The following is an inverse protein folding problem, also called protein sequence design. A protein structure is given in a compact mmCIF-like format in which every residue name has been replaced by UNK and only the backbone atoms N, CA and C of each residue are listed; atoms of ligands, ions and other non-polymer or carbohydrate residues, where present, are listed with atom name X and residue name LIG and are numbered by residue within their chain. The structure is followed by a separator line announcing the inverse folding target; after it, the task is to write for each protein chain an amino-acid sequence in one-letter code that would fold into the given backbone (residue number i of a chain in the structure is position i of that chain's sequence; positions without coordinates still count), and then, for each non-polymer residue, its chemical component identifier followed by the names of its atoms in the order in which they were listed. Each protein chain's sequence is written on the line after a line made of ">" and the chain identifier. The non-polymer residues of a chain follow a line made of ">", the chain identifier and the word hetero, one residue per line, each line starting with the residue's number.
data_IF_227446321186
#
_entry.id   IF_227446321186
#
_cell.length_a   1.000
_cell.length_b   1.000
_cell.length_c   1.000
_cell.angle_alpha   90.00
_cell.angle_beta   90.00
_cell.angle_gamma   90.00
#
_symmetry.space_group_name_H-M   'P 1'
#
loop_
_entity.id
_entity.type
_entity.pdbx_description
1 polymer ?
#
# COMPACT_ATOMS: atom_id res chain seq x y z
N UNK A 1 41.31 9.73 -8.06
CA UNK A 1 39.99 9.42 -7.91
C UNK A 1 39.63 10.81 -7.26
N UNK A 2 38.78 11.49 -8.07
CA UNK A 2 38.25 13.16 -7.51
C UNK A 2 36.78 12.46 -6.59
N UNK A 3 37.31 12.46 -5.16
CA UNK A 3 35.40 12.83 -4.77
C UNK A 3 34.56 13.59 -5.18
N UNK A 4 33.51 12.91 -5.07
CA UNK A 4 32.19 13.11 -5.75
C UNK A 4 32.03 14.65 -5.06
N UNK A 5 31.72 15.90 -5.45
CA UNK A 5 31.41 16.69 -5.36
C UNK A 5 30.19 16.83 -4.23
N UNK A 6 29.98 17.05 -2.95
CA UNK A 6 29.22 17.44 -2.16
C UNK A 6 27.67 18.25 -2.59
N UNK A 7 26.84 17.40 -3.06
CA UNK A 7 25.28 17.81 -3.66
C UNK A 7 25.25 19.22 -2.96
N UNK A 8 24.51 20.60 -3.38
CA UNK A 8 24.47 21.48 -2.59
C UNK A 8 22.56 21.16 -2.38
N UNK A 9 22.29 21.37 -0.83
CA UNK A 9 20.81 20.72 -0.64
C UNK A 9 20.38 22.21 -0.59
N UNK A 10 19.27 22.63 -1.19
CA UNK A 10 18.54 23.90 -0.99
C UNK A 10 16.74 23.96 -0.08
N UNK A 11 16.60 24.04 1.21
CA UNK A 11 15.50 23.89 1.95
C UNK A 11 15.15 25.06 2.48
N UNK A 12 14.98 26.06 2.21
CA UNK A 12 14.24 27.27 2.69
C UNK A 12 12.95 27.43 3.08
N UNK A 13 11.91 26.45 2.39
CA UNK A 13 10.85 26.81 2.40
C UNK A 13 10.45 25.86 3.74
N UNK A 14 11.29 24.49 3.87
CA UNK A 14 10.62 23.73 5.00
C UNK A 14 11.62 24.19 5.86
N UNK A 15 13.03 25.02 6.16
CA UNK A 15 12.95 25.82 7.47
C UNK A 15 11.83 27.22 7.83
N UNK A 16 11.73 27.36 6.86
CA UNK A 16 10.72 28.75 6.64
C UNK A 16 9.35 27.98 7.43
N UNK A 17 8.86 27.17 7.05
CA UNK A 17 7.96 26.14 7.48
C UNK A 17 7.59 25.80 9.35
N UNK A 18 8.80 25.24 9.25
CA UNK A 18 9.40 24.71 10.99
C UNK A 18 9.61 25.78 11.71
N UNK A 19 10.40 26.92 11.23
CA UNK A 19 9.90 28.44 11.94
C UNK A 19 8.71 29.13 12.40
N UNK A 20 7.79 28.93 11.48
CA UNK A 20 6.29 29.04 12.01
C UNK A 20 5.45 28.21 12.76
N UNK A 21 5.81 26.86 12.60
CA UNK A 21 5.15 26.34 13.36
C UNK A 21 5.59 26.20 15.16
N UNK A 22 6.74 26.74 14.77
CA UNK A 22 7.32 26.96 16.21
C UNK A 22 6.89 28.03 16.93
N UNK A 23 6.13 29.24 16.15
CA UNK A 23 6.06 30.34 16.53
C UNK A 23 7.74 31.76 16.46
N UNK A 24 8.40 31.15 15.89
CA UNK A 24 9.76 31.79 16.11
C UNK A 24 9.78 33.14 15.26
N UNK A 25 10.34 34.12 15.26
CA UNK A 25 11.33 35.00 14.57
C UNK A 25 12.64 34.52 14.10
N UNK A 26 13.13 35.42 13.01
CA UNK A 26 14.21 34.81 12.30
C UNK A 26 15.33 35.03 13.36
N UNK A 27 15.46 36.11 13.83
CA UNK A 27 16.42 36.38 14.91
C UNK A 27 16.55 35.70 16.31
N UNK A 28 15.68 34.87 16.65
CA UNK A 28 15.01 33.46 17.33
C UNK A 28 16.35 32.38 16.71
N UNK A 29 15.38 32.40 15.68
CA UNK A 29 16.14 30.64 15.08
C UNK A 29 17.66 31.08 14.85
N UNK A 30 17.76 32.21 14.48
CA UNK A 30 19.50 32.12 14.33
C UNK A 30 20.10 31.95 15.41
N UNK A 31 19.95 32.28 17.02
CA UNK A 31 20.31 31.91 18.11
C UNK A 31 20.09 30.76 18.53
N UNK A 32 19.19 30.51 18.19
CA UNK A 32 18.84 28.66 18.16
C UNK A 32 19.98 27.70 17.83
N UNK A 33 19.98 28.06 16.20
CA UNK A 33 20.89 27.31 15.37
C UNK A 33 22.39 27.59 15.79
N UNK A 34 22.78 28.98 16.50
CA UNK A 34 23.76 29.18 16.46
C UNK A 34 24.70 29.86 15.25
N UNK A 35 23.98 30.39 14.44
CA UNK A 35 23.97 31.37 13.52
C UNK A 35 23.52 32.71 13.47
N UNK A 36 24.67 33.31 12.58
CA UNK A 36 24.49 34.85 12.46
C UNK A 36 22.91 35.23 11.67
N UNK A 37 22.27 35.91 11.83
CA UNK A 37 21.13 36.66 11.66
C UNK A 37 21.43 36.58 9.96
N UNK A 38 22.26 37.33 9.55
CA UNK A 38 22.41 37.62 8.06
C UNK A 38 22.35 36.52 7.49
N UNK A 39 23.30 35.18 8.07
CA UNK A 39 23.34 33.99 7.40
C UNK A 39 22.57 33.34 7.39
N UNK A 40 21.46 32.87 8.19
CA UNK A 40 20.32 32.65 8.64
C UNK A 40 18.94 33.32 7.32
N UNK A 41 19.53 34.35 7.36
CA UNK A 41 18.34 35.27 6.28
C UNK A 41 18.95 34.68 4.73
N UNK A 42 19.99 34.63 4.67
CA UNK A 42 20.39 33.87 2.87
C UNK A 42 19.97 32.48 2.88
N UNK A 43 20.12 31.84 4.27
CA UNK A 43 19.46 30.11 3.82
C UNK A 43 18.54 30.55 3.49
N UNK A 44 17.29 31.29 4.34
CA UNK A 44 15.73 31.29 4.46
C UNK A 44 15.29 31.88 2.72
N UNK A 45 16.36 32.75 2.28
CA UNK A 45 16.07 33.15 0.39
C UNK A 45 16.98 32.17 -0.53
N UNK A 46 17.22 30.97 -0.44
CA UNK A 46 17.82 30.35 -1.01
C UNK A 46 19.15 30.86 -1.71
N UNK A 47 19.54 31.76 -1.37
CA UNK A 47 20.81 32.30 -1.51
C UNK A 47 21.93 31.66 -1.51
N UNK A 48 22.18 30.71 0.36
CA UNK A 48 22.79 29.78 0.78
C UNK A 48 22.39 28.61 0.54
N UNK A 49 22.96 27.49 0.20
CA UNK A 49 22.75 25.83 0.36
C UNK A 49 23.16 25.89 2.10
N UNK A 50 22.54 24.70 2.25
CA UNK A 50 22.47 24.17 3.76
C UNK A 50 23.34 23.48 3.72
N UNK A 51 24.85 23.84 4.70
CA UNK A 51 25.75 22.77 4.92
C UNK A 51 25.68 21.41 6.12
N UNK A 52 26.34 20.67 5.82
CA UNK A 52 25.95 19.12 6.70
C UNK A 52 25.62 19.95 7.79
N UNK A 53 26.45 20.36 8.81
CA UNK A 53 26.61 20.65 9.66
C UNK A 53 25.59 21.51 10.20
N UNK A 54 25.02 22.76 9.84
CA UNK A 54 23.43 23.28 9.36
C UNK A 54 22.35 22.31 9.81
N UNK A 55 22.23 21.50 8.98
CA UNK A 55 21.71 20.56 8.55
C UNK A 55 21.35 19.63 9.55
N UNK A 56 22.56 18.88 10.36
CA UNK A 56 22.57 18.54 11.91
C UNK A 56 21.96 19.07 12.86
N UNK A 57 22.23 20.62 13.09
CA UNK A 57 21.61 21.34 13.77
C UNK A 57 20.21 21.70 13.71
N UNK A 58 19.92 21.65 12.54
CA UNK A 58 18.66 22.17 12.13
C UNK A 58 17.64 21.09 13.04
N UNK A 59 18.14 19.63 12.29
CA UNK A 59 17.31 18.40 12.98
C UNK A 59 17.67 18.16 14.29
N UNK A 60 18.08 18.66 14.89
CA UNK A 60 18.45 18.29 16.27
C UNK A 60 17.67 19.29 16.95
N UNK A 61 17.58 20.38 16.66
CA UNK A 61 16.74 21.71 17.41
C UNK A 61 15.05 21.11 17.09
N UNK A 62 15.34 21.06 15.85
CA UNK A 62 13.57 20.73 15.43
C UNK A 62 13.23 19.47 15.72
N UNK A 63 14.01 18.59 16.16
CA UNK A 63 13.75 16.99 16.51
C UNK A 63 13.06 16.21 15.16
N UNK A 64 13.70 16.73 13.94
CA UNK A 64 13.55 16.44 12.40
C UNK A 64 14.49 15.49 12.40
N UNK A 65 14.42 14.59 11.33
CA UNK A 65 15.22 13.39 10.29
C UNK A 65 15.95 14.57 9.53
N UNK A 66 17.03 14.47 9.57
CA UNK A 66 17.87 15.03 8.72
C UNK A 66 17.44 14.75 7.13
N UNK A 67 16.74 13.26 6.92
CA UNK A 67 16.33 12.94 5.60
C UNK A 67 14.78 13.76 5.26
N UNK A 68 14.36 14.58 6.67
CA UNK A 68 13.24 15.43 5.78
C UNK A 68 13.47 16.58 4.99
N UNK A 69 15.16 17.09 5.30
CA UNK A 69 15.54 17.93 3.96
C UNK A 69 15.76 16.78 2.72
N UNK A 70 15.98 15.70 2.30
CA UNK A 70 15.83 15.02 0.93
C UNK A 70 14.69 15.80 0.55
N UNK A 71 15.76 15.96 -1.20
CA UNK A 71 15.39 16.49 -2.07
C UNK A 71 14.36 15.54 -2.74
N UNK A 72 13.98 14.82 -2.57
CA UNK A 72 13.26 13.41 -2.97
C UNK A 72 11.89 13.86 -3.19
N UNK A 73 11.33 14.24 -2.45
CA UNK A 73 9.52 14.84 -1.90
C UNK A 73 9.43 15.70 -2.71
N UNK A 74 10.31 16.91 -2.96
CA UNK A 74 10.44 17.92 -4.21
C UNK A 74 10.81 17.79 -5.60
N UNK A 75 11.48 17.30 -5.82
CA UNK A 75 11.59 16.39 -7.56
C UNK A 75 10.39 15.30 -7.48
N UNK A 76 9.50 14.29 -6.54
CA UNK A 76 8.18 13.62 -6.62
C UNK A 76 7.32 14.90 -6.70
N UNK A 77 6.78 16.38 -6.13
CA UNK A 77 6.36 17.24 -5.91
C UNK A 77 6.49 18.03 -7.86
N UNK A 78 7.55 18.10 -8.03
CA UNK A 78 7.54 18.89 -9.08
C UNK A 78 7.17 18.25 -10.38
N UNK A 79 7.84 17.23 -10.42
CA UNK A 79 6.87 15.67 -11.34
C UNK A 79 5.56 15.54 -11.41
N UNK A 80 5.26 15.58 -10.10
CA UNK A 80 3.49 15.60 -10.27
C UNK A 80 2.88 17.11 -10.88
N UNK A 81 3.42 18.17 -10.05
CA UNK A 81 2.90 19.40 -10.27
C UNK A 81 3.14 19.78 -12.04
N UNK A 82 4.27 19.07 -12.59
CA UNK A 82 4.66 19.13 -14.30
C UNK A 82 3.30 18.09 -15.06
N UNK A 83 3.28 16.86 -14.66
CA UNK A 83 2.36 16.18 -15.39
C UNK A 83 1.20 17.07 -15.02
N UNK A 84 0.58 17.68 -13.91
CA UNK A 84 -1.10 18.25 -13.72
C UNK A 84 -1.11 19.41 -14.75
N UNK A 85 0.63 20.23 -14.93
CA UNK A 85 -0.08 21.26 -15.48
C UNK A 85 0.31 21.21 -16.83
N UNK A 86 0.67 19.78 -17.63
CA UNK A 86 1.09 19.46 -18.86
C UNK A 86 -0.60 19.06 -19.74
N UNK A 87 -1.60 18.01 -18.43
CA UNK A 87 -2.68 18.35 -18.98
C UNK A 87 -3.37 19.29 -20.26
N UNK A 88 -4.11 18.36 -21.59
CA UNK A 88 -4.84 19.36 -22.60
C UNK A 88 -5.30 20.97 -21.64
N UNK A 89 -6.29 20.51 -20.64
CA UNK A 89 -7.18 21.11 -20.29
C UNK A 89 -6.64 22.48 -19.59
N UNK A 90 -5.12 22.20 -19.31
CA UNK A 90 -4.46 23.53 -18.77
C UNK A 90 -3.45 24.42 -19.91
N UNK A 91 -4.05 23.99 -21.04
CA UNK A 91 -3.34 24.47 -22.16
C UNK A 91 -1.91 25.34 -22.82
N UNK A 92 -1.01 24.82 -21.09
CA UNK A 92 0.30 25.28 -20.92
C UNK A 92 1.46 23.99 -21.06
N UNK A 93 2.42 24.30 -21.32
CA UNK A 93 3.51 23.61 -21.60
C UNK A 93 4.55 23.60 -20.18
N UNK A 94 4.99 23.16 -19.08
CA UNK A 94 5.63 23.70 -17.63
C UNK A 94 6.74 22.57 -18.14
N UNK A 95 7.98 23.88 -18.34
CA UNK A 95 9.13 22.43 -18.07
C UNK A 95 9.41 22.01 -16.62
N UNK A 96 10.10 20.89 -16.50
CA UNK A 96 10.34 20.42 -15.45
C UNK A 96 11.41 21.32 -14.36
N UNK A 97 12.53 22.16 -14.77
CA UNK A 97 12.80 22.96 -14.12
C UNK A 97 12.09 24.00 -13.44
N UNK A 98 11.07 24.59 -14.13
CA UNK A 98 9.99 25.60 -13.64
C UNK A 98 9.17 25.02 -12.97
N UNK A 99 8.78 23.76 -13.27
CA UNK A 99 8.05 23.15 -11.83
C UNK A 99 8.56 22.52 -10.54
N UNK A 100 9.77 22.27 -10.85
CA UNK A 100 10.86 22.26 -9.46
C UNK A 100 10.96 23.38 -8.88
N UNK A 101 11.14 24.48 -9.09
CA UNK A 101 11.63 25.57 -9.14
C UNK A 101 9.85 25.95 -7.99
N UNK A 102 8.98 25.77 -8.55
CA UNK A 102 7.47 25.72 -7.83
C UNK A 102 7.80 25.05 -6.81
N UNK A 103 8.20 23.83 -7.01
CA UNK A 103 7.46 22.55 -5.63
C UNK A 103 8.89 23.12 -4.84
N UNK A 104 9.50 23.79 -4.78
CA UNK A 104 11.23 24.23 -3.89
C UNK A 104 10.42 24.98 -3.16
N UNK A 105 10.27 26.46 -3.88
CA UNK A 105 9.66 27.96 -3.45
C UNK A 105 8.70 27.73 -2.87
N UNK A 106 7.38 27.28 -3.35
CA UNK A 106 6.02 27.15 -3.11
C UNK A 106 5.51 25.79 -3.14
N UNK A 107 6.02 25.07 -1.94
CA UNK A 107 5.42 23.86 -1.98
C UNK A 107 3.25 23.38 -1.78
N UNK A 108 3.13 24.34 -0.87
CA UNK A 108 1.90 24.01 -0.88
C UNK A 108 0.94 24.61 -1.73
N UNK A 109 1.55 25.36 -2.61
CA UNK A 109 0.55 25.75 -3.85
C UNK A 109 0.48 24.55 -4.79
N UNK A 110 1.95 24.47 -5.38
CA UNK A 110 2.24 22.99 -5.92
C UNK A 110 1.35 21.71 -5.25
N UNK A 111 1.32 21.50 -4.30
CA UNK A 111 0.41 20.74 -3.95
C UNK A 111 -1.14 20.88 -3.84
N UNK A 112 -1.77 21.73 -3.89
CA UNK A 112 -2.69 21.92 -4.10
C UNK A 112 -3.47 22.33 -5.69
N UNK A 113 -2.33 22.90 -6.62
CA UNK A 113 -2.68 22.61 -7.87
C UNK A 113 -2.56 21.04 -8.48
N UNK A 114 -1.77 20.07 -7.81
CA UNK A 114 -2.04 18.96 -8.17
C UNK A 114 -3.48 18.02 -7.45
N UNK A 115 -3.65 18.49 -6.38
CA UNK A 115 -4.55 18.03 -5.46
C UNK A 115 -5.94 18.35 -7.12
N UNK A 116 -6.07 19.74 -6.84
CA UNK A 116 -6.90 20.30 -7.93
C UNK A 116 -7.06 19.69 -9.39
N UNK A 117 -5.99 19.04 -9.91
CA UNK A 117 -5.81 18.35 -11.03
C UNK A 117 -6.30 16.55 -11.12
N UNK A 118 -5.72 16.50 -9.93
CA UNK A 118 -6.33 15.07 -9.75
C UNK A 118 -8.02 14.82 -10.02
N UNK A 119 -8.43 16.25 -8.72
CA UNK A 119 -10.05 15.55 -8.38
C UNK A 119 -10.96 16.48 -10.38
N UNK A 120 -10.06 16.92 -10.81
CA UNK A 120 -10.54 17.67 -12.45
C UNK A 120 -10.33 15.99 -13.09
N UNK A 121 -9.20 15.62 -13.32
CA UNK A 121 -9.21 14.08 -14.00
C UNK A 121 -10.54 13.19 -13.65
N UNK A 122 -10.21 13.49 -12.04
CA UNK A 122 -11.59 12.05 -11.87
C UNK A 122 -12.84 12.76 -12.20
N UNK A 123 -13.26 14.28 -11.87
CA UNK A 123 -14.37 14.51 -12.62
C UNK A 123 -14.69 14.72 -14.21
N UNK A 124 -13.48 14.46 -15.19
CA UNK A 124 -13.62 14.81 -16.71
C UNK A 124 -13.94 13.19 -16.82
N UNK A 125 -12.98 11.90 -16.50
CA UNK A 125 -13.18 10.75 -16.57
C UNK A 125 -15.03 9.97 -16.02
N UNK A 126 -15.58 10.52 -14.73
CA UNK A 126 -16.93 10.08 -14.69
C UNK A 126 -17.67 10.86 -16.09
N UNK A 127 -17.09 12.42 -16.34
CA UNK A 127 -18.20 12.64 -17.16
C UNK A 127 -18.18 12.02 -18.83
N UNK A 128 -16.68 11.12 -18.95
CA UNK A 128 -16.88 10.48 -19.92
C UNK A 128 -17.80 9.06 -19.72
N UNK A 129 -17.40 8.86 -18.96
CA UNK A 129 -18.50 7.87 -18.12
C UNK A 129 -19.92 7.36 -18.36
N UNK A 130 -20.36 8.77 -18.12
CA UNK A 130 -21.48 9.15 -17.75
C UNK A 130 -22.48 9.65 -18.99
N UNK A 131 -21.92 9.87 -20.22
CA UNK A 131 -22.30 10.64 -21.83
C UNK A 131 -23.31 8.87 -21.95
N UNK A 132 -24.84 9.46 -22.70
CA UNK A 132 -25.81 10.28 -22.88
C UNK A 132 -26.90 10.11 -21.96
N UNK A 133 -28.35 11.18 -22.44
CA UNK A 133 -28.17 12.30 -22.28
C UNK A 133 -28.77 13.13 -20.90
N UNK A 134 -28.50 14.20 -20.50
CA UNK A 134 -29.75 14.75 -19.67
C UNK A 134 -30.86 14.40 -18.59
N UNK A 135 -30.20 14.95 -17.68
CA UNK A 135 -30.58 15.45 -16.49
C UNK A 135 -30.07 15.16 -14.66
N UNK A 136 -30.03 16.22 -14.10
CA UNK A 136 -30.40 15.90 -12.76
C UNK A 136 -29.00 15.47 -12.10
N UNK A 137 -28.28 16.22 -11.61
CA UNK A 137 -27.23 16.71 -10.11
C UNK A 137 -27.35 14.79 -9.11
N UNK A 138 -26.44 14.44 -9.46
CA UNK A 138 -25.50 13.50 -8.42
C UNK A 138 -23.73 13.83 -8.23
N UNK A 139 -23.50 14.61 -7.34
CA UNK A 139 -22.33 14.46 -6.72
C UNK A 139 -21.95 13.15 -6.08
N UNK A 140 -21.46 12.24 -6.80
CA UNK A 140 -20.91 11.08 -6.67
C UNK A 140 -19.71 11.20 -5.33
N UNK A 141 -20.20 10.35 -4.33
CA UNK A 141 -19.05 10.03 -3.55
C UNK A 141 -18.08 8.89 -4.31
N UNK A 142 -16.85 9.06 -3.23
CA UNK A 142 -16.20 7.99 -3.94
C UNK A 142 -16.61 6.58 -3.02
N UNK A 143 -16.51 5.71 -4.21
CA UNK A 143 -16.62 3.90 -3.60
C UNK A 143 -15.96 3.00 -2.37
N UNK A 144 -16.67 3.06 -1.72
CA UNK A 144 -16.06 2.61 -0.35
C UNK A 144 -14.76 1.80 -0.69
N UNK A 145 -14.89 0.98 -1.66
CA UNK A 145 -13.65 0.12 -2.11
C UNK A 145 -11.96 0.81 -2.21
N UNK A 146 -12.78 1.90 -3.09
CA UNK A 146 -11.57 2.99 -3.11
C UNK A 146 -10.60 3.85 -1.86
N UNK A 147 -12.16 3.95 -0.96
CA UNK A 147 -11.50 4.79 -0.04
C UNK A 147 -10.47 3.54 0.70
N UNK A 148 -10.51 2.45 1.19
CA UNK A 148 -10.18 1.26 1.69
C UNK A 148 -8.60 1.10 0.58
N UNK A 149 -8.87 1.50 -0.27
CA UNK A 149 -7.42 0.83 -1.51
C UNK A 149 -6.49 2.22 -1.06
N UNK A 150 -7.21 3.18 -1.40
CA UNK A 150 -6.26 4.25 -0.68
C UNK A 150 -5.65 4.87 0.52
N UNK A 151 -6.54 4.38 1.76
CA UNK A 151 -6.41 4.01 3.16
C UNK A 151 -5.06 2.94 3.26
N UNK A 152 -4.82 1.47 2.59
CA UNK A 152 -4.02 0.51 1.89
C UNK A 152 -2.59 1.57 1.64
N UNK A 153 -2.92 2.43 0.43
CA UNK A 153 -1.50 3.00 -0.03
C UNK A 153 -0.83 3.99 1.22
N UNK A 154 -1.82 4.46 1.82
CA UNK A 154 -1.48 5.77 2.90
C UNK A 154 -0.80 4.85 4.01
N UNK A 155 -0.76 4.21 4.12
CA UNK A 155 0.36 3.19 5.01
C UNK A 155 1.31 2.28 3.92
N UNK A 156 1.73 2.77 2.88
CA UNK A 156 2.14 1.72 2.18
C UNK A 156 2.32 0.44 2.63
N UNK A 157 1.55 0.04 2.26
CA UNK A 157 0.67 -1.31 2.40
C UNK A 157 1.31 -1.97 3.63
N UNK A 158 1.77 -1.37 4.70
CA UNK A 158 2.10 -2.02 5.90
C UNK A 158 1.96 -1.50 7.28
N UNK A 159 1.00 -2.28 8.32
CA UNK A 159 0.69 -2.18 9.46
C UNK A 159 1.40 -2.87 10.33
N UNK A 160 2.23 -1.89 10.82
CA UNK A 160 3.40 -2.75 11.80
C UNK A 160 3.05 -2.82 13.11
N UNK A 161 2.09 -2.32 13.60
CA UNK A 161 1.73 -3.01 14.94
C UNK A 161 0.86 -4.16 14.80
N UNK A 162 -0.12 -4.45 14.04
CA UNK A 162 -0.53 -5.55 13.64
C UNK A 162 0.08 -6.61 12.97
N UNK A 163 1.09 -6.51 12.52
CA UNK A 163 2.46 -7.60 11.84
C UNK A 163 3.25 -8.22 13.34
N UNK A 164 3.69 -6.89 14.17
CA UNK A 164 3.99 -7.55 15.40
C UNK A 164 2.91 -8.43 15.94
N UNK A 165 1.76 -8.11 16.53
CA UNK A 165 0.67 -8.78 16.84
C UNK A 165 0.75 -10.41 16.34
N UNK A 166 0.64 -10.44 15.00
CA UNK A 166 0.79 -11.27 14.44
C UNK A 166 1.58 -11.88 14.61
N UNK A 167 3.04 -11.50 14.13
CA UNK A 167 4.19 -12.59 14.67
C UNK A 167 4.59 -13.10 16.17
N UNK A 168 4.17 -12.58 17.06
CA UNK A 168 3.97 -12.81 18.73
C UNK A 168 2.68 -13.91 18.38
N UNK A 169 1.91 -13.81 18.12
CA UNK A 169 0.26 -14.73 17.90
C UNK A 169 0.91 -16.29 17.48
N UNK A 170 1.92 -16.36 16.20
CA UNK A 170 2.62 -17.32 15.82
C UNK A 170 3.58 -17.94 16.52
N UNK A 171 4.37 -17.32 16.75
CA UNK A 171 5.26 -17.49 18.17
C UNK A 171 4.33 -18.83 18.95
N UNK A 172 3.55 -17.94 19.64
CA UNK A 172 2.99 -18.36 20.55
C UNK A 172 1.91 -19.36 20.14
N UNK A 173 1.68 -19.70 19.44
CA UNK A 173 1.09 -21.13 18.19
C UNK A 173 2.34 -22.09 18.51
N UNK A 174 3.25 -21.94 18.08
CA UNK A 174 4.21 -22.61 17.79
C UNK A 174 4.27 -23.84 16.55
N UNK A 175 3.90 -22.68 15.50
CA UNK A 175 3.56 -23.08 14.10
C UNK A 175 4.37 -22.82 13.82
N UNK A 176 5.29 -24.29 12.89
CA UNK A 176 6.02 -23.87 11.56
C UNK A 176 5.78 -24.29 10.14
N UNK A 177 4.27 -24.41 10.37
CA UNK A 177 3.72 -25.16 8.95
C UNK A 177 2.20 -24.93 8.86
N UNK A 178 1.32 -24.13 8.06
CA UNK A 178 0.36 -24.18 7.36
C UNK A 178 -0.45 -25.22 8.07
N UNK A 179 -0.57 -26.60 7.93
CA UNK A 179 -1.32 -27.43 8.41
C UNK A 179 -1.59 -27.29 10.11
N UNK A 180 -0.52 -27.39 10.40
CA UNK A 180 -0.17 -27.68 11.90
C UNK A 180 -0.71 -26.11 12.33
N UNK A 181 -0.84 -24.76 11.93
CA UNK A 181 -1.50 -24.03 11.99
C UNK A 181 -2.89 -24.01 12.57
N UNK A 182 -3.58 -24.49 11.45
CA UNK A 182 -5.13 -24.95 11.25
C UNK A 182 -5.87 -25.14 12.51
N UNK A 183 -5.09 -26.10 12.83
CA UNK A 183 -5.68 -26.90 14.53
C UNK A 183 -4.89 -26.20 15.47
N UNK A 184 -3.77 -25.33 15.20
CA UNK A 184 -3.58 -24.72 16.94
C UNK A 184 -4.36 -23.65 16.74
N UNK A 185 -4.74 -22.97 15.39
CA UNK A 185 -5.78 -21.89 15.14
C UNK A 185 -6.87 -22.34 15.88
N UNK A 186 -7.95 -23.54 15.32
CA UNK A 186 -9.32 -24.04 16.14
C UNK A 186 -9.05 -24.36 17.48
N UNK A 187 -7.80 -24.83 18.15
CA UNK A 187 -7.65 -24.92 19.27
C UNK A 187 -7.46 -23.71 20.34
N UNK A 188 -6.67 -22.80 19.68
CA UNK A 188 -6.88 -21.28 20.58
C UNK A 188 -8.47 -20.73 20.31
N UNK A 189 -9.48 -21.15 18.85
CA UNK A 189 -10.58 -20.38 19.28
C UNK A 189 -11.98 -20.96 19.90
N UNK A 190 -11.53 -22.53 20.14
CA UNK A 190 -12.07 -22.79 20.68
C UNK A 190 -11.97 -22.78 22.79
N UNK A 191 -10.51 -23.05 22.91
CA UNK A 191 -10.04 -22.51 24.28
C UNK A 191 -10.62 -21.36 25.27
N UNK A 192 -10.07 -20.02 24.30
CA UNK A 192 -10.32 -18.72 24.66
C UNK A 192 -11.38 -18.06 24.20
N UNK A 193 -11.96 -18.65 22.95
CA UNK A 193 -13.24 -17.87 22.60
C UNK A 193 -14.67 -18.82 22.67
N UNK A 194 -14.55 -20.30 22.76
CA UNK A 194 -15.95 -20.92 23.09
C UNK A 194 -16.05 -21.10 21.55
N UNK A 195 -15.05 -21.11 20.48
CA UNK A 195 -15.85 -20.87 19.21
C UNK A 195 -15.47 -22.22 18.59
N UNK A 196 -16.16 -23.35 18.12
CA UNK A 196 -16.15 -24.62 17.74
C UNK A 196 -16.30 -24.59 15.53
N UNK A 197 -15.36 -25.21 15.11
CA UNK A 197 -15.34 -25.28 14.33
C UNK A 197 -15.94 -26.17 13.44
N UNK A 198 -16.69 -25.88 12.65
CA UNK A 198 -17.67 -27.19 11.36
C UNK A 198 -17.35 -26.81 9.90
N UNK A 199 -17.01 -27.89 9.46
CA UNK A 199 -16.55 -27.95 8.16
C UNK A 199 -18.31 -28.36 7.61
N UNK A 200 -18.64 -27.69 6.87
CA UNK A 200 -20.19 -27.55 6.52
C UNK A 200 -20.35 -28.28 5.07
N UNK A 201 -21.80 -28.99 4.87
CA UNK A 201 -21.98 -29.66 3.50
C UNK A 201 -21.41 -28.95 2.38
N UNK A 202 -21.46 -29.48 1.15
CA UNK A 202 -21.19 -28.99 0.17
C UNK A 202 -22.44 -28.02 -0.54
N UNK A 203 -23.84 -28.82 0.40
CA UNK A 203 -24.85 -28.44 -0.83
C UNK A 203 -25.46 -27.04 0.60
N UNK A 204 -24.89 -26.89 1.58
CA UNK A 204 -25.04 -25.89 2.72
C UNK A 204 -24.05 -24.71 2.22
N UNK A 205 -22.93 -24.60 1.66
CA UNK A 205 -21.61 -24.28 2.10
C UNK A 205 -22.76 -22.52 0.94
N UNK A 206 -22.35 -22.09 1.92
CA UNK A 206 -22.32 -20.05 1.50
C UNK A 206 -20.86 -20.01 2.31
N UNK A 207 -20.24 -18.97 0.95
CA UNK A 207 -18.95 -18.17 1.20
C UNK A 207 -17.98 -18.78 1.80
N UNK A 208 -16.88 -18.56 1.82
CA UNK A 208 -15.82 -18.90 2.86
C UNK A 208 -15.65 -19.64 3.98
N UNK A 209 -16.64 -18.44 4.62
CA UNK A 209 -16.44 -18.90 6.45
C UNK A 209 -17.83 -18.05 6.72
N UNK A 210 -18.30 -18.62 7.72
CA UNK A 210 -19.79 -18.02 8.04
C UNK A 210 -19.76 -18.25 9.86
N UNK A 211 -19.35 -16.91 10.72
CA UNK A 211 -19.70 -17.26 12.15
C UNK A 211 -20.93 -16.59 12.41
N UNK A 212 -21.45 -17.59 13.59
CA UNK A 212 -22.81 -17.18 14.37
C UNK A 212 -22.22 -17.13 15.55
N UNK A 213 -22.50 -16.30 16.05
CA UNK A 213 -22.20 -15.47 17.65
C UNK A 213 -22.97 -15.64 19.03
N UNK A 214 -24.26 -16.36 18.00
CA UNK A 214 -25.64 -16.54 19.07
C UNK A 214 -25.22 -18.23 19.67
N UNK A 215 -24.55 -19.00 18.46
CA UNK A 215 -24.46 -20.26 18.95
C UNK A 215 -22.97 -20.76 18.85
N UNK A 216 -21.98 -19.87 18.54
CA UNK A 216 -19.95 -19.96 18.65
C UNK A 216 -19.84 -20.84 17.81
N UNK A 217 -20.99 -21.40 16.59
CA UNK A 217 -20.27 -22.16 15.65
C UNK A 217 -19.28 -20.88 14.69
N UNK A 218 -18.40 -21.46 13.98
CA UNK A 218 -17.70 -21.34 12.35
C UNK A 218 -17.43 -22.40 11.73
N UNK A 219 -18.59 -21.77 10.72
CA UNK A 219 -18.81 -22.68 9.59
C UNK A 219 -17.87 -22.56 8.18
N UNK A 220 -17.14 -23.00 7.45
CA UNK A 220 -15.88 -23.27 7.00
C UNK A 220 -16.71 -24.09 5.78
N UNK A 221 -16.74 -23.38 4.58
CA UNK A 221 -16.59 -24.31 3.42
C UNK A 221 -15.98 -25.65 3.08
N UNK A 222 -16.24 -26.81 2.54
CA UNK A 222 -15.34 -27.85 2.29
C UNK A 222 -14.86 -27.88 1.06
N UNK A 223 -14.69 -27.08 0.36
CA UNK A 223 -13.82 -26.84 -0.83
C UNK A 223 -12.80 -26.03 -0.83
N UNK A 224 -12.57 -25.39 0.48
CA UNK A 224 -11.19 -24.99 1.13
C UNK A 224 -10.08 -25.51 1.34
N UNK A 225 -8.87 -25.46 0.66
CA UNK A 225 -7.49 -25.89 1.05
C UNK A 225 -7.31 -25.79 2.44
N UNK A 226 -6.52 -26.37 3.00
CA UNK A 226 -5.57 -26.48 4.26
C UNK A 226 -5.14 -25.30 4.75
N UNK A 227 -4.50 -24.24 3.87
CA UNK A 227 -3.89 -23.36 3.91
C UNK A 227 -4.83 -21.92 3.89
N UNK A 228 -6.12 -22.38 3.05
CA UNK A 228 -7.54 -21.42 2.92
C UNK A 228 -8.24 -21.81 4.75
N UNK A 229 -8.09 -22.65 4.73
CA UNK A 229 -8.88 -23.02 6.25
C UNK A 229 -8.26 -22.23 7.16
N UNK A 230 -6.60 -22.21 7.36
CA UNK A 230 -5.83 -21.53 7.93
C UNK A 230 -5.93 -20.29 7.98
N UNK A 231 -5.91 -19.86 7.31
CA UNK A 231 -6.28 -18.21 6.64
C UNK A 231 -7.59 -17.63 7.26
N UNK A 232 -8.76 -18.59 7.00
CA UNK A 232 -9.96 -18.31 7.10
C UNK A 232 -10.07 -18.40 9.00
N UNK A 233 -9.27 -19.40 9.59
CA UNK A 233 -9.62 -19.30 10.85
C UNK A 233 -8.67 -17.95 11.60
N UNK A 234 -7.48 -17.80 11.04
CA UNK A 234 -6.91 -16.77 11.09
C UNK A 234 -7.33 -15.27 10.96
N UNK A 235 -8.26 -14.76 10.02
CA UNK A 235 -9.04 -13.84 10.02
C UNK A 235 -9.96 -13.64 11.19
N UNK A 236 -10.89 -14.92 11.27
CA UNK A 236 -11.73 -14.71 12.57
C UNK A 236 -11.16 -14.65 14.07
N UNK A 237 -9.69 -15.21 14.44
CA UNK A 237 -8.99 -14.67 15.48
C UNK A 237 -9.00 -13.50 15.42
N UNK A 238 -8.20 -12.97 14.33
CA UNK A 238 -7.88 -11.44 14.23
C UNK A 238 -9.28 -10.64 14.59
N UNK A 239 -10.14 -11.20 14.07
CA UNK A 239 -11.88 -10.40 14.91
C UNK A 239 -12.17 -10.17 16.40
N UNK A 240 -11.65 -11.52 16.82
CA UNK A 240 -12.20 -12.24 18.06
C UNK A 240 -11.17 -11.04 19.21
N UNK A 241 -9.75 -11.46 18.58
CA UNK A 241 -8.12 -10.65 19.68
C UNK A 241 -8.19 -9.62 19.85
N UNK A 242 -8.62 -9.15 18.13
CA UNK A 242 -7.62 -7.47 17.88
C UNK A 242 -8.81 -6.55 17.46
N UNK A 243 -9.64 -6.88 17.89
CA UNK A 243 -10.98 -5.81 17.40
C UNK A 243 -10.48 -4.26 18.00
N UNK A 244 -10.16 -3.89 18.71
CA UNK A 244 -9.60 -2.45 19.92
C UNK A 244 -8.52 -2.07 18.52
N UNK A 245 -7.62 -2.64 18.06
CA UNK A 245 -6.63 -2.36 17.44
C UNK A 245 -7.28 -2.78 16.23
N UNK A 246 -7.80 -3.49 15.50
CA UNK A 246 -8.40 -2.67 14.13
C UNK A 246 -9.40 -1.34 13.83
N UNK A 247 -10.04 -1.51 15.23
CA UNK A 247 -10.90 -0.19 15.39
C UNK A 247 -9.75 1.14 15.38
N UNK A 248 -8.64 1.03 16.09
CA UNK A 248 -7.99 1.94 16.43
C UNK A 248 -7.35 2.49 15.03
N UNK A 249 -7.13 1.47 14.21
CA UNK A 249 -6.54 1.43 13.03
C UNK A 249 -7.41 2.16 11.48
N UNK A 250 -8.69 1.65 11.79
CA UNK A 250 -9.41 2.11 10.95
C UNK A 250 -10.10 3.88 11.29
N UNK A 251 -9.95 3.76 12.37
CA UNK A 251 -10.68 5.11 12.85
C UNK A 251 -9.07 6.43 12.47
N UNK A 252 -7.85 5.87 12.29
CA UNK A 252 -6.80 6.76 12.28
C UNK A 252 -6.30 6.92 10.71
N UNK A 253 -7.60 6.43 9.69
CA UNK A 253 -7.41 6.33 8.51
C UNK A 253 -8.37 7.47 7.60
N UNK A 254 -9.17 8.47 8.27
CA UNK A 254 -10.12 9.60 8.18
C UNK A 254 -11.09 9.03 6.72
N UNK A 255 -11.43 7.46 6.80
CA UNK A 255 -12.82 7.04 6.17
C UNK A 255 -14.04 7.44 5.93
N UNK A 256 -14.59 8.17 5.01
CA UNK A 256 -15.79 8.87 4.74
C UNK A 256 -16.95 8.14 5.13
N UNK A 257 -16.92 6.79 4.67
CA UNK A 257 -18.30 5.89 4.67
C UNK A 257 -18.28 4.49 5.91
N UNK A 258 -19.21 4.87 6.62
CA UNK A 258 -19.33 3.87 7.74
C UNK A 258 -18.99 2.20 6.62
N UNK A 259 -19.90 2.52 5.32
CA UNK A 259 -19.27 1.18 4.62
C UNK A 259 -17.89 0.55 4.63
N UNK A 260 -17.32 1.52 4.41
CA UNK A 260 -15.62 1.80 3.86
C UNK A 260 -15.21 1.41 5.22
N UNK A 261 -15.56 1.73 6.30
CA UNK A 261 -14.83 1.49 7.56
C UNK A 261 -14.85 -0.04 7.87
N UNK A 262 -16.19 -0.59 7.51
CA UNK A 262 -16.27 -2.06 7.55
C UNK A 262 -15.43 -2.95 6.67
N UNK A 263 -15.17 -2.32 5.86
CA UNK A 263 -14.85 -2.94 4.15
C UNK A 263 -12.81 -2.95 5.18
N UNK A 264 -12.58 -1.56 5.49
CA UNK A 264 -11.36 -1.44 5.78
C UNK A 264 -10.88 -2.43 7.48
N UNK A 265 -11.75 -2.62 8.04
CA UNK A 265 -11.62 -3.69 9.80
C UNK A 265 -11.43 -4.93 8.72
N UNK A 266 -12.49 -5.57 7.74
CA UNK A 266 -12.21 -6.73 6.84
C UNK A 266 -10.96 -7.04 6.31
N UNK A 267 -10.41 -6.07 5.98
CA UNK A 267 -9.19 -5.47 4.89
C UNK A 267 -7.77 -5.89 6.06
N UNK A 268 -7.69 -5.72 6.86
CA UNK A 268 -6.90 -5.57 8.32
C UNK A 268 -6.90 -6.86 9.14
N UNK A 269 -8.08 -7.58 8.92
CA UNK A 269 -8.27 -8.89 9.16
C UNK A 269 -7.33 -9.53 8.39
N UNK A 270 -7.64 -9.49 7.40
CA UNK A 270 -7.25 -10.65 6.20
C UNK A 270 -5.75 -10.27 5.97
N UNK A 271 -5.00 -8.97 6.57
CA UNK A 271 -4.00 -8.71 7.05
C UNK A 271 -2.87 -9.31 7.57
N UNK A 272 -3.73 -9.39 9.25
CA UNK A 272 -3.33 -10.18 10.41
C UNK A 272 -3.20 -11.69 9.92
N UNK A 273 -4.19 -11.60 9.40
CA UNK A 273 -3.93 -13.38 8.66
C UNK A 273 -2.83 -13.85 7.65
N UNK A 274 -2.66 -13.11 6.88
CA UNK A 274 -1.43 -13.10 6.31
C UNK A 274 0.13 -12.95 6.88
N UNK A 275 -0.07 -12.02 7.57
CA UNK A 275 1.28 -12.20 8.53
C UNK A 275 1.37 -12.95 9.56
N UNK A 276 0.50 -14.00 10.04
CA UNK A 276 0.58 -14.52 10.91
C UNK A 276 0.72 -16.12 10.46
N UNK A 277 0.51 -16.15 9.14
CA UNK A 277 0.77 -17.49 8.29
C UNK A 277 2.04 -17.45 7.83
N UNK A 278 1.86 -16.12 7.57
CA UNK A 278 3.96 -15.35 6.99
C UNK A 278 4.41 -14.59 8.11
N UNK A 279 5.27 -14.96 9.23
CA UNK A 279 5.58 -14.19 9.84
C UNK A 279 6.85 -13.24 9.56
N UNK A 280 6.80 -11.89 9.75
CA UNK A 280 7.11 -11.05 8.84
C UNK A 280 8.63 -11.31 8.83
N UNK A 281 9.51 -11.37 10.01
CA UNK A 281 10.85 -12.13 9.99
C UNK A 281 11.23 -13.27 9.27
N UNK A 282 10.89 -14.37 9.81
CA UNK A 282 10.45 -15.84 9.11
C UNK A 282 10.20 -15.17 7.68
N UNK A 283 9.41 -14.62 7.18
CA UNK A 283 8.82 -14.66 5.15
C UNK A 283 10.08 -13.81 4.87
N UNK A 284 10.60 -13.11 5.62
CA UNK A 284 11.17 -11.41 5.03
C UNK A 284 12.91 -12.47 4.87
N UNK A 285 13.23 -12.74 5.82
CA UNK A 285 14.65 -13.75 5.22
C UNK A 285 14.16 -15.00 4.37
N UNK A 286 13.09 -15.53 4.67
CA UNK A 286 13.16 -16.59 3.55
C UNK A 286 12.69 -16.06 2.19
N UNK A 287 12.22 -15.24 1.80
CA UNK A 287 11.79 -14.40 0.51
C UNK A 287 13.47 -14.00 0.34
N UNK A 288 14.17 -13.34 1.09
CA UNK A 288 15.93 -13.09 0.51
C UNK A 288 16.60 -14.23 0.44
N UNK A 289 16.22 -15.08 1.09
CA UNK A 289 17.58 -16.55 0.78
C UNK A 289 16.61 -17.37 -0.66
N UNK A 290 15.86 -17.18 -0.84
CA UNK A 290 15.11 -17.84 -1.90
C UNK A 290 14.63 -17.08 -3.21
N UNK A 291 15.80 -15.81 -2.89
CA UNK A 291 15.65 -14.44 -4.19
C UNK A 291 14.07 -14.69 -4.27
N UNK A 292 13.40 -14.46 -3.60
CA UNK A 292 11.79 -14.22 -4.28
C UNK A 292 10.89 -14.98 -4.73
N UNK A 293 11.83 -16.32 -5.30
CA UNK A 293 10.73 -17.41 -5.84
C UNK A 293 9.62 -17.81 -5.21
N UNK A 294 8.38 -17.10 -5.71
CA UNK A 294 7.02 -17.49 -5.25
C UNK A 294 6.55 -18.79 -4.96
N UNK A 295 7.57 -19.79 -5.86
CA UNK A 295 6.58 -21.06 -5.84
C UNK A 295 7.37 -21.82 -4.76
N UNK A 296 8.57 -21.45 -4.73
CA UNK A 296 9.58 -22.22 -3.27
C UNK A 296 8.65 -21.28 -2.20
N UNK A 297 8.49 -20.09 -2.02
CA UNK A 297 8.04 -19.70 -0.69
C UNK A 297 6.37 -20.44 -0.77
N UNK A 298 5.95 -20.59 -1.34
CA UNK A 298 4.58 -21.53 -0.95
C UNK A 298 4.51 -22.57 -0.62
N UNK A 299 5.61 -23.31 -1.37
CA UNK A 299 5.74 -24.69 -0.86
C UNK A 299 6.23 -24.35 0.77
N UNK A 300 6.93 -22.97 1.24
CA UNK A 300 7.64 -23.29 2.57
C UNK A 300 6.93 -22.70 3.49
N UNK A 301 5.63 -22.52 3.17
CA UNK A 301 4.71 -21.77 4.03
C UNK A 301 3.42 -22.41 3.76
N UNK A 302 3.40 -22.67 2.92
CA UNK A 302 2.06 -23.98 2.36
C UNK A 302 1.25 -22.46 2.10
N UNK A 303 1.34 -22.02 1.40
CA UNK A 303 -0.15 -21.10 1.13
C UNK A 303 0.18 -20.49 -0.52
N UNK A 304 -1.06 -20.23 -0.23
CA UNK A 304 -1.12 -20.21 -2.42
C UNK A 304 -0.45 -19.12 -3.32
N UNK A 305 -0.56 -19.18 -4.54
CA UNK A 305 0.51 -18.27 -5.11
C UNK A 305 0.16 -16.37 -4.58
N UNK A 306 -1.22 -16.19 -4.70
CA UNK A 306 -1.81 -14.64 -4.40
C UNK A 306 -1.53 -14.45 -2.74
N UNK A 307 -1.48 -15.43 -2.09
CA UNK A 307 -1.03 -14.71 -0.72
C UNK A 307 0.26 -14.70 -0.38
N UNK A 308 1.03 -15.25 -1.24
CA UNK A 308 2.50 -15.36 -1.22
C UNK A 308 3.19 -13.78 -1.80
N UNK A 309 2.43 -13.16 -2.86
CA UNK A 309 2.40 -12.05 -3.86
C UNK A 309 1.62 -11.08 -3.11
N UNK A 310 0.82 -10.95 -2.30
CA UNK A 310 0.04 -10.36 -1.07
C UNK A 310 1.43 -9.76 -0.29
N UNK A 311 2.10 -11.21 0.60
CA UNK A 311 2.72 -10.49 1.86
C UNK A 311 3.70 -10.00 1.43
N UNK A 312 4.22 -10.14 0.06
CA UNK A 312 5.31 -9.47 -0.32
C UNK A 312 5.64 -8.24 -0.74
N UNK A 313 4.30 -8.06 -1.03
CA UNK A 313 3.92 -6.30 -1.14
C UNK A 313 3.49 -5.47 0.25
N UNK A 314 4.09 -6.18 1.34
CA UNK A 314 3.38 -5.85 2.78
C UNK A 314 4.89 -5.97 3.19
N UNK A 315 6.45 -6.26 2.87
CA UNK A 315 7.28 -6.17 3.34
C UNK A 315 8.26 -4.29 3.73
N UNK A 316 7.47 -3.80 3.94
CA UNK A 316 7.87 -2.46 4.35
C UNK A 316 8.05 -2.03 5.94
N UNK A 317 8.55 -3.09 6.69
CA UNK A 317 9.10 -2.63 8.31
C UNK A 317 10.27 -1.74 8.12
N UNK A 318 10.21 -0.60 8.99
CA UNK A 318 11.06 0.47 9.22
C UNK A 318 12.77 -0.36 9.76
N UNK A 319 13.72 -0.52 9.12
CA UNK A 319 14.88 -0.66 9.54
C UNK A 319 14.96 -2.34 9.05
N UNK A 320 14.12 -2.71 8.53
CA UNK A 320 13.97 -4.03 7.79
C UNK A 320 13.20 -4.33 6.79
N UNK A 321 13.39 -3.60 5.29
CA UNK A 321 12.32 -3.65 4.09
C UNK A 321 12.89 -4.79 3.04
N UNK A 322 11.84 -5.60 2.47
CA UNK A 322 12.27 -6.01 1.76
C UNK A 322 11.95 -5.69 0.19
N UNK A 323 11.76 -5.65 -1.42
CA UNK A 323 11.86 -5.11 -2.57
C UNK A 323 10.32 -4.76 -2.51
N UNK A 324 10.11 -3.23 -2.59
CA UNK A 324 9.03 -2.43 -2.81
C UNK A 324 8.05 -3.37 -4.07
N UNK A 325 7.41 -4.16 -3.94
CA UNK A 325 6.43 -4.73 -4.92
C UNK A 325 5.31 -3.92 -4.99
N UNK A 326 4.65 -3.96 -6.06
CA UNK A 326 3.20 -3.26 -6.64
C UNK A 326 2.42 -4.68 -6.88
N UNK A 327 1.76 -4.82 -6.46
CA UNK A 327 0.80 -5.71 -6.04
C UNK A 327 -0.73 -5.55 -7.39
N UNK A 328 -1.05 -6.39 -8.21
CA UNK A 328 -1.98 -5.91 -8.76
C UNK A 328 -3.18 -7.72 -9.27
N UNK A 329 -4.25 -7.34 -8.93
CA UNK A 329 -5.14 -8.48 -9.43
C UNK A 329 -6.19 -8.07 -10.52
N UNK A 330 -5.77 -8.52 -12.04
CA UNK A 330 -6.81 -8.84 -13.08
C UNK A 330 -7.69 -9.58 -13.82
N UNK A 331 -8.95 -9.68 -14.11
CA UNK A 331 -9.63 -10.60 -14.44
C UNK A 331 -9.21 -10.90 -16.13
N UNK A 332 -9.82 -11.50 -16.66
CA UNK A 332 -9.79 -11.87 -18.07
C UNK A 332 -10.49 -10.93 -19.06
N UNK A 333 -11.66 -9.43 -18.63
CA UNK A 333 -12.03 -8.38 -18.60
C UNK A 333 -11.26 -7.47 -19.03
N UNK A 334 -9.99 -7.33 -18.40
CA UNK A 334 -9.24 -6.23 -17.52
C UNK A 334 -9.55 -5.08 -16.75
N UNK A 335 -10.64 -5.89 -15.89
CA UNK A 335 -11.12 -5.28 -14.35
C UNK A 335 -9.81 -5.44 -13.45
N UNK A 336 -9.28 -4.29 -12.94
CA UNK A 336 -8.80 -4.91 -11.83
C UNK A 336 -9.23 -4.81 -10.47
N UNK A 337 -9.04 -6.01 -9.83
CA UNK A 337 -10.07 -6.22 -8.43
C UNK A 337 -8.75 -5.92 -7.34
N UNK A 338 -7.72 -5.67 -7.94
CA UNK A 338 -7.06 -5.48 -6.42
C UNK A 338 -5.66 -4.63 -6.75
N UNK A 339 -5.66 -3.91 -6.25
CA UNK A 339 -4.17 -2.75 -6.24
C UNK A 339 -4.02 -2.66 -4.56
N UNK A 340 -2.33 -2.92 -4.80
CA UNK A 340 -2.00 -2.32 -3.50
C UNK A 340 0.01 -2.43 -3.99
N UNK A 341 0.62 -1.19 -3.15
CA UNK A 341 1.94 -0.84 -3.63
C UNK A 341 2.47 -0.37 -2.45
N UNK A 342 3.39 -0.81 -2.15
CA UNK A 342 4.83 -0.50 -0.87
C UNK A 342 5.26 1.05 -1.55
N UNK A 343 5.08 1.16 -2.90
CA UNK A 343 5.47 2.87 -3.09
C UNK A 343 4.88 3.33 -4.48
N UNK A 344 5.31 4.77 -4.52
CA UNK A 344 4.70 5.14 -5.94
C UNK A 344 4.75 4.45 -7.04
N UNK A 345 3.72 4.17 -8.23
CA UNK A 345 3.83 2.74 -9.20
C UNK A 345 2.65 3.16 -9.60
N UNK A 346 3.07 3.57 -10.89
CA UNK A 346 2.00 4.39 -12.38
C UNK A 346 0.58 4.01 -12.28
N UNK A 347 0.38 2.75 -11.84
CA UNK A 347 -0.91 2.18 -11.60
C UNK A 347 -1.57 1.84 -10.47
N UNK A 348 -1.59 2.47 -9.36
CA UNK A 348 -1.19 2.44 -8.50
C UNK A 348 -2.78 2.75 -8.02
N UNK A 349 -3.20 3.90 -8.54
CA UNK A 349 -4.48 4.21 -8.54
C UNK A 349 -5.71 4.39 -9.66
N UNK A 350 -5.22 4.21 -10.93
CA UNK A 350 -5.74 4.35 -11.77
C UNK A 350 -4.90 3.85 -13.42
N UNK A 351 -5.04 3.40 -14.26
CA UNK A 351 -5.21 3.16 -15.80
C UNK A 351 -4.52 0.87 -15.31
N UNK A 352 -3.59 0.94 -16.58
CA UNK A 352 -3.30 -0.80 -16.02
C UNK A 352 -3.99 -1.23 -17.50
N UNK A 353 -4.68 -1.03 -18.31
CA UNK A 353 -5.36 -1.19 -19.61
C UNK A 353 -4.20 -1.86 -20.75
N UNK A 354 -2.83 -1.37 -20.97
CA UNK A 354 -2.01 -1.62 -21.91
C UNK A 354 -2.01 -3.19 -22.34
N UNK A 355 -2.49 -3.67 -23.52
CA UNK A 355 -2.77 -4.94 -24.12
C UNK A 355 -0.89 -5.53 -23.90
N UNK A 356 -0.14 -4.59 -24.08
CA UNK A 356 1.07 -5.15 -24.41
C UNK A 356 1.88 -5.82 -22.96
N UNK A 357 1.01 -5.88 -21.84
CA UNK A 357 1.32 -5.99 -20.63
C UNK A 357 1.18 -7.28 -20.30
N UNK A 358 2.18 -7.86 -19.86
CA UNK A 358 2.02 -9.03 -19.89
C UNK A 358 1.18 -10.13 -18.62
N UNK A 359 0.78 -8.83 -17.65
CA UNK A 359 -0.79 -9.46 -17.00
C UNK A 359 -1.77 -10.34 -18.06
N UNK A 360 -1.65 -9.38 -18.52
CA UNK A 360 -2.83 -10.17 -19.94
C UNK A 360 -2.42 -11.12 -20.57
N UNK A 361 -1.19 -11.49 -20.97
CA UNK A 361 -0.34 -12.79 -21.73
C UNK A 361 -0.95 -14.10 -20.74
N UNK A 362 -0.38 -13.71 -19.27
CA UNK A 362 -0.71 -14.66 -18.50
C UNK A 362 -1.95 -15.40 -18.48
N UNK A 363 -2.99 -14.89 -18.83
CA UNK A 363 -4.58 -15.88 -19.57
C UNK A 363 -4.07 -16.71 -20.56
N UNK A 364 -2.96 -16.43 -21.62
CA UNK A 364 -2.80 -17.08 -22.99
C UNK A 364 -1.78 -18.19 -22.07
N UNK A 365 -1.17 -18.39 -21.07
CA UNK A 365 -0.21 -19.20 -20.62
C UNK A 365 -0.73 -20.06 -19.26
N UNK A 366 -2.00 -20.16 -18.70
CA UNK A 366 -2.61 -20.88 -17.59
C UNK A 366 -1.51 -20.99 -16.68
N UNK A 367 -1.26 -20.75 -15.72
CA UNK A 367 -0.34 -21.88 -14.12
C UNK A 367 1.26 -21.71 -14.55
N UNK A 368 1.61 -20.59 -15.68
CA UNK A 368 3.04 -20.70 -16.22
C UNK A 368 3.47 -19.08 -15.39
N UNK A 369 4.50 -18.73 -15.21
CA UNK A 369 5.07 -17.90 -14.51
C UNK A 369 5.85 -17.05 -15.75
N UNK A 370 5.05 -15.95 -16.08
CA UNK A 370 5.79 -14.87 -17.22
C UNK A 370 6.29 -13.87 -16.75
N UNK A 371 7.33 -13.36 -17.35
CA UNK A 371 8.42 -12.26 -16.66
C UNK A 371 8.36 -10.96 -18.30
N UNK A 372 8.21 -10.02 -17.50
CA UNK A 372 8.64 -8.72 -18.44
C UNK A 372 9.18 -7.45 -17.86
N UNK A 373 10.24 -7.01 -18.58
CA UNK A 373 10.88 -5.42 -18.17
C UNK A 373 10.04 -4.46 -19.35
N UNK A 374 9.39 -3.84 -18.68
CA UNK A 374 8.36 -2.90 -18.97
C UNK A 374 9.07 -1.69 -18.83
N UNK A 375 8.82 -0.50 -19.51
CA UNK A 375 9.11 0.81 -20.03
C UNK A 375 7.61 1.78 -19.72
N UNK A 376 7.48 2.78 -19.34
CA UNK A 376 6.44 3.60 -19.02
C UNK A 376 7.10 4.49 -19.55
N UNK A 377 5.68 5.28 -20.31
CA UNK A 377 6.25 7.10 -21.58
C UNK A 377 6.87 7.89 -20.46
N UNK A 378 7.21 7.53 -18.76
CA UNK A 378 7.93 8.70 -18.21
C UNK A 378 9.59 8.04 -17.96
N UNK A 379 10.10 6.69 -18.84
CA UNK A 379 10.94 6.67 -18.82
C UNK A 379 11.78 5.43 -17.85
N UNK A 380 10.46 5.03 -16.72
CA UNK A 380 10.64 4.59 -15.71
C UNK A 380 10.62 3.07 -16.11
N UNK A 381 11.53 1.77 -15.70
CA UNK A 381 11.38 0.65 -15.80
C UNK A 381 11.22 -0.38 -14.73
N UNK A 382 10.50 -1.28 -14.70
CA UNK A 382 9.87 -1.73 -13.97
C UNK A 382 9.92 -3.81 -14.44
N UNK A 383 10.16 -4.68 -13.19
CA UNK A 383 10.22 -5.46 -13.63
C UNK A 383 9.05 -6.83 -13.18
N UNK A 384 8.38 -7.12 -14.10
CA UNK A 384 7.20 -8.00 -14.16
C UNK A 384 7.18 -9.43 -13.82
N UNK A 385 6.58 -9.89 -12.72
CA UNK A 385 6.10 -11.69 -12.50
C UNK A 385 4.91 -11.75 -12.41
N UNK A 386 3.91 -12.48 -13.63
CA UNK A 386 2.42 -12.69 -13.62
C UNK A 386 2.55 -14.09 -13.81
N UNK A 387 0.75 -14.25 -12.89
CA UNK A 387 0.60 -16.09 -13.42
C UNK A 387 -1.05 -15.82 -13.03
N UNK A 388 -1.42 -16.63 -13.32
CA UNK A 388 -2.77 -17.18 -13.50
C UNK A 388 -3.50 -17.90 -12.29
N UNK A 389 -4.11 -17.55 -11.94
CA UNK A 389 -4.77 -18.07 -10.61
C UNK A 389 -6.39 -18.22 -10.88
N UNK A 390 -7.05 -19.44 -10.26
CA UNK A 390 -8.34 -20.05 -10.39
C UNK A 390 -9.17 -20.23 -9.16
N UNK A 391 -10.34 -19.59 -9.05
CA UNK A 391 -10.67 -19.70 -8.13
C UNK A 391 -12.03 -20.65 -8.19
N UNK A 392 -12.53 -21.48 -7.55
CA UNK A 392 -13.96 -22.17 -7.38
C UNK A 392 -13.77 -23.42 -8.40
N UNK A 393 -14.79 -23.62 -9.15
CA UNK A 393 -14.40 -24.54 -10.32
C UNK A 393 -15.20 -25.70 -9.35
N UNK A 394 -15.62 -26.12 -8.24
CA UNK A 394 -15.59 -27.69 -7.73
C UNK A 394 -16.51 -28.49 -8.12
N UNK A 395 -16.93 -28.77 -9.55
CA UNK A 395 -17.70 -29.53 -10.26
C UNK A 395 -18.17 -29.05 -12.05
N UNK A 396 -17.84 -30.04 -12.99
CA UNK A 396 -18.09 -29.73 -14.27
C UNK A 396 -18.84 -28.51 -15.03
N UNK A 397 -19.89 -28.18 -14.25
CA UNK A 397 -20.64 -26.74 -14.23
C UNK A 397 -20.57 -25.53 -13.17
N UNK A 398 -19.94 -25.84 -12.40
CA UNK A 398 -19.45 -24.73 -11.25
C UNK A 398 -19.12 -23.58 -12.27
N UNK A 399 -19.45 -22.17 -12.07
CA UNK A 399 -18.66 -21.62 -12.57
C UNK A 399 -17.37 -21.24 -12.19
N UNK A 400 -16.31 -20.85 -12.75
CA UNK A 400 -14.61 -20.47 -12.49
C UNK A 400 -14.50 -19.20 -12.61
N UNK A 401 -13.90 -18.23 -11.68
CA UNK A 401 -13.27 -17.10 -12.14
C UNK A 401 -12.14 -17.41 -12.33
N UNK A 402 -11.34 -16.81 -13.50
CA UNK A 402 -10.04 -16.76 -13.65
C UNK A 402 -9.26 -15.59 -13.30
N UNK A 403 -8.24 -15.15 -12.59
CA UNK A 403 -7.49 -13.75 -12.14
C UNK A 403 -6.08 -14.30 -13.41
N UNK A 404 -5.37 -13.13 -13.48
CA UNK A 404 -3.82 -12.57 -13.09
C UNK A 404 -3.35 -12.08 -12.13
N UNK A 405 -2.37 -12.49 -11.79
CA UNK A 405 -1.87 -11.91 -10.45
C UNK A 405 -0.35 -11.38 -10.64
N UNK A 406 -0.17 -10.34 -10.20
CA UNK A 406 1.55 -9.82 -11.23
C UNK A 406 2.17 -8.45 -9.75
#
# INVERSE_FOLDING_TARGET
>A
MARPAGRKIYAHAKLRRLRRERGMNQVELARALGLSTSYLNQIEHSRRPLTAPVLLRIAEVFGVDPEFFSEADEERLATDLRAALGDEACGTQVPLEEAADVARDHPEVARALVALHRRYRDAAERVVALAPPQDGESLLTAEPHDEVRDFFYAHHNHFGALDAVAERTAADLGTGSAGRTADALKERLAARHGITVVVTDPERAADARRFDPGSGLLLLSPWLSEAQHAFQLATQLALMENGSLLDTLVAGGELASEQAAGLARIGLANYFAGALLMPYTAFHRAAEELRYDIELLQARFGVGFETVCHRLSTLQRTGDRGVPFSFLRVDRAGNISKRQSASDFHFSRLGGTCPLWTVYEAFSAPGRILTQVAEMPDGKRYFWVARTVTRGGFGHRAPRADFAVA
#
